data_IF_877238214993
#
_entry.id   IF_877238214993
#
_cell.length_a   1.000
_cell.length_b   1.000
_cell.length_c   1.000
_cell.angle_alpha   90.00
_cell.angle_beta   90.00
_cell.angle_gamma   90.00
#
_symmetry.space_group_name_H-M   'P 1'
#
loop_
_entity.id
_entity.type
_entity.pdbx_description
1 polymer ?
#
# COMPACT_ATOMS: atom_id res chain seq x y z
N UNK A 1 -29.54 41.73 -24.98
CA UNK A 1 -28.59 42.03 -23.86
C UNK A 1 -28.21 41.20 -22.78
N UNK A 2 -29.28 40.55 -22.26
CA UNK A 2 -29.21 40.14 -21.10
C UNK A 2 -28.33 38.78 -21.28
N UNK A 3 -28.38 38.07 -22.55
CA UNK A 3 -27.50 36.83 -23.29
C UNK A 3 -26.57 37.13 -23.60
N UNK A 4 -26.13 38.47 -23.38
CA UNK A 4 -23.98 38.65 -23.27
C UNK A 4 -23.62 39.02 -22.58
N UNK A 5 -24.22 39.70 -21.39
CA UNK A 5 -23.68 40.02 -20.00
C UNK A 5 -24.52 40.48 -18.77
N UNK A 6 -24.51 39.33 -18.21
CA UNK A 6 -25.37 39.33 -17.13
C UNK A 6 -25.48 40.90 -16.43
N UNK A 7 -24.43 41.76 -16.64
CA UNK A 7 -24.99 42.58 -15.71
C UNK A 7 -25.67 44.09 -16.39
N UNK A 8 -25.70 43.56 -17.54
CA UNK A 8 -26.42 44.25 -18.11
C UNK A 8 -28.12 44.79 -17.90
N UNK A 9 -28.54 43.90 -16.72
CA UNK A 9 -29.75 43.64 -16.14
C UNK A 9 -29.50 45.01 -15.17
N UNK A 10 -28.81 45.52 -14.52
CA UNK A 10 -28.93 46.55 -13.64
C UNK A 10 -29.62 47.92 -14.60
N UNK A 11 -29.65 47.79 -15.80
CA UNK A 11 -30.08 48.73 -16.34
C UNK A 11 -31.85 48.39 -17.65
N UNK A 12 -31.74 47.28 -16.82
CA UNK A 12 -33.03 46.63 -18.09
C UNK A 12 -34.49 47.67 -16.76
N UNK A 13 -35.14 47.77 -17.61
CA UNK A 13 -36.91 48.02 -17.92
C UNK A 13 -37.25 47.17 -16.95
N UNK A 14 -38.31 47.40 -15.89
CA UNK A 14 -38.74 46.49 -14.53
C UNK A 14 -39.42 45.17 -14.52
N UNK A 15 -39.81 45.33 -16.31
CA UNK A 15 -40.66 44.15 -16.88
C UNK A 15 -39.73 42.66 -16.72
N UNK A 16 -38.61 43.00 -17.70
CA UNK A 16 -37.44 42.48 -17.47
C UNK A 16 -36.57 41.62 -15.97
N UNK A 17 -36.84 42.14 -15.25
CA UNK A 17 -36.50 41.84 -13.86
C UNK A 17 -37.48 40.29 -13.36
N UNK A 18 -38.36 40.50 -14.17
CA UNK A 18 -39.74 39.52 -13.94
C UNK A 18 -39.85 38.44 -14.36
N UNK A 19 -38.66 38.47 -15.94
CA UNK A 19 -38.44 37.55 -16.89
C UNK A 19 -37.86 36.36 -16.26
N UNK A 20 -38.17 35.01 -16.65
CA UNK A 20 -37.90 33.64 -16.50
C UNK A 20 -36.24 33.49 -17.16
N UNK A 21 -36.10 34.19 -18.53
CA UNK A 21 -34.63 34.61 -19.11
C UNK A 21 -33.48 35.10 -17.74
N UNK A 22 -33.80 35.66 -16.93
CA UNK A 22 -32.64 35.78 -15.42
C UNK A 22 -31.93 34.68 -15.43
N UNK A 23 -32.62 33.56 -15.79
CA UNK A 23 -31.61 32.30 -15.64
C UNK A 23 -30.22 32.25 -16.38
N UNK A 24 -30.43 32.97 -17.45
CA UNK A 24 -29.20 33.10 -18.13
C UNK A 24 -28.45 34.07 -18.51
N UNK A 25 -28.80 35.41 -17.59
CA UNK A 25 -27.61 36.02 -16.94
C UNK A 25 -27.15 35.31 -15.96
N UNK A 26 -27.55 34.91 -15.06
CA UNK A 26 -27.33 34.10 -13.96
C UNK A 26 -26.07 33.83 -14.59
N UNK A 27 -26.49 32.86 -15.46
CA UNK A 27 -25.70 31.38 -16.10
C UNK A 27 -24.21 32.25 -16.52
N UNK A 28 -24.10 33.25 -16.47
CA UNK A 28 -22.98 34.30 -17.09
C UNK A 28 -22.34 35.27 -15.92
N UNK A 29 -23.51 35.31 -15.21
CA UNK A 29 -22.80 36.24 -13.85
C UNK A 29 -24.04 36.24 -12.79
N UNK A 30 -23.31 35.50 -11.51
CA UNK A 30 -24.23 34.88 -10.39
C UNK A 30 -24.68 36.57 -9.58
N UNK A 31 -24.01 37.63 -9.96
CA UNK A 31 -24.35 38.83 -9.40
C UNK A 31 -25.77 39.36 -10.03
N UNK A 32 -25.87 38.88 -10.85
CA UNK A 32 -27.15 39.24 -12.12
C UNK A 32 -28.38 38.96 -10.82
N UNK A 33 -28.26 38.22 -9.86
CA UNK A 33 -29.23 37.40 -9.34
C UNK A 33 -29.97 38.84 -8.25
N UNK A 34 -28.94 39.70 -7.91
CA UNK A 34 -29.39 41.13 -7.13
C UNK A 34 -30.34 41.67 -7.88
N UNK A 35 -30.53 41.66 -9.09
CA UNK A 35 -31.20 42.53 -9.89
C UNK A 35 -32.98 41.40 -9.98
N UNK A 36 -32.49 40.85 -9.50
CA UNK A 36 -34.05 39.47 -10.19
C UNK A 36 -35.29 40.07 -9.46
N UNK A 37 -36.33 39.70 -9.95
CA UNK A 37 -37.38 40.19 -8.43
C UNK A 37 -37.66 39.22 -7.59
N UNK A 38 -38.02 39.60 -6.66
CA UNK A 38 -38.10 38.45 -5.34
C UNK A 38 -38.71 36.88 -5.90
N UNK A 39 -39.95 36.83 -6.24
CA UNK A 39 -40.43 35.79 -6.81
C UNK A 39 -39.40 34.92 -7.54
N UNK A 40 -38.31 35.57 -8.43
CA UNK A 40 -37.61 34.94 -8.95
C UNK A 40 -35.71 34.47 -8.37
N UNK A 41 -35.72 35.30 -7.51
CA UNK A 41 -34.88 35.14 -6.66
C UNK A 41 -34.81 33.96 -6.03
N UNK A 42 -36.32 33.70 -5.79
CA UNK A 42 -36.82 32.37 -4.57
C UNK A 42 -36.68 31.05 -5.61
N UNK A 43 -36.68 31.15 -6.66
CA UNK A 43 -36.96 29.75 -8.14
C UNK A 43 -34.87 29.20 -7.55
N UNK A 44 -35.63 27.73 -7.73
CA UNK A 44 -34.45 26.70 -7.43
C UNK A 44 -33.29 26.65 -8.15
N UNK A 45 -33.94 26.03 -9.59
CA UNK A 45 -33.03 26.68 -10.76
C UNK A 45 -32.14 27.35 -10.92
N UNK A 46 -32.80 29.11 -10.35
CA UNK A 46 -31.99 30.12 -10.71
C UNK A 46 -31.06 29.93 -9.70
N UNK A 47 -31.06 29.83 -8.31
CA UNK A 47 -30.36 29.86 -7.12
C UNK A 47 -29.38 28.93 -7.43
N UNK A 48 -29.75 27.72 -8.06
CA UNK A 48 -28.49 26.68 -7.93
C UNK A 48 -27.59 26.95 -9.36
N UNK A 49 -28.08 27.81 -9.97
CA UNK A 49 -27.10 27.96 -10.65
C UNK A 49 -26.44 29.05 -10.74
N UNK A 50 -26.56 29.88 -9.91
CA UNK A 50 -26.02 30.99 -9.08
C UNK A 50 -24.46 30.80 -8.01
N UNK A 51 -24.83 29.54 -7.34
CA UNK A 51 -24.29 28.89 -6.60
C UNK A 51 -23.17 28.26 -7.21
N UNK A 52 -23.04 27.39 -8.17
CA UNK A 52 -21.80 27.29 -9.53
C UNK A 52 -21.02 27.99 -9.54
N UNK A 53 -21.50 29.15 -9.75
CA UNK A 53 -20.32 30.38 -9.94
C UNK A 53 -19.52 31.16 -8.96
N UNK A 54 -19.96 30.19 -7.62
CA UNK A 54 -18.63 30.71 -6.31
C UNK A 54 -18.69 32.20 -6.22
N UNK A 55 -20.07 33.39 -6.33
CA UNK A 55 -19.98 34.16 -6.21
C UNK A 55 -20.73 34.68 -4.04
N UNK A 56 -19.75 35.28 -3.76
CA UNK A 56 -20.85 35.61 -2.15
C UNK A 56 -21.64 35.83 -1.81
N UNK A 57 -22.62 36.85 -3.26
CA UNK A 57 -23.78 37.21 -3.55
C UNK A 57 -25.13 36.30 -3.62
N UNK A 58 -24.08 34.98 -4.42
CA UNK A 58 -24.97 33.88 -4.68
C UNK A 58 -25.53 33.04 -2.85
N UNK A 59 -24.47 32.80 -2.27
CA UNK A 59 -24.24 32.24 -0.95
C UNK A 59 -24.89 33.54 -0.04
N UNK A 60 -24.98 34.70 -0.14
CA UNK A 60 -26.00 35.92 0.89
C UNK A 60 -27.61 34.90 0.51
N UNK A 61 -27.73 34.67 -0.41
CA UNK A 61 -29.34 34.68 -1.14
C UNK A 61 -30.02 33.39 -0.03
N UNK A 62 -28.80 32.39 0.32
CA UNK A 62 -29.10 31.17 0.59
C UNK A 62 -29.55 31.82 2.10
N UNK A 63 -29.19 33.12 2.76
CA UNK A 63 -29.39 33.09 4.26
C UNK A 63 -31.20 33.49 4.26
N UNK A 64 -31.92 33.81 3.43
CA UNK A 64 -33.03 34.08 3.62
C UNK A 64 -33.70 32.48 2.87
N UNK A 65 -33.64 31.70 2.68
CA UNK A 65 -33.96 30.20 2.18
C UNK A 65 -33.44 29.24 3.21
N UNK A 66 -32.49 29.07 4.36
CA UNK A 66 -32.16 28.32 5.28
C UNK A 66 -32.95 28.08 6.05
N UNK A 67 -34.57 28.69 6.67
CA UNK A 67 -35.21 28.24 7.25
C UNK A 67 -35.92 26.98 6.97
N UNK A 68 -36.37 26.54 5.60
CA UNK A 68 -37.58 25.59 5.02
C UNK A 68 -37.32 24.51 3.99
N UNK A 69 -36.39 24.97 3.54
CA UNK A 69 -35.82 23.54 2.54
C UNK A 69 -34.23 22.74 2.63
N UNK A 70 -34.24 21.33 3.44
CA UNK A 70 -33.05 20.44 3.28
C UNK A 70 -32.61 20.37 2.13
N UNK A 71 -33.39 20.29 0.92
CA UNK A 71 -33.70 19.77 0.00
C UNK A 71 -32.24 20.47 -1.23
N UNK A 72 -32.69 21.67 -1.29
CA UNK A 72 -31.80 23.19 -1.68
C UNK A 72 -30.59 23.27 -1.04
N UNK A 73 -30.38 22.66 0.15
CA UNK A 73 -29.23 23.22 0.95
C UNK A 73 -28.46 22.19 0.78
N UNK A 74 -28.86 20.93 0.99
CA UNK A 74 -28.13 19.58 0.38
C UNK A 74 -26.88 19.81 -0.99
N UNK A 75 -28.31 20.22 -2.27
CA UNK A 75 -27.59 20.42 -3.64
C UNK A 75 -26.57 21.72 -3.93
N UNK A 76 -27.27 22.76 -2.44
CA UNK A 76 -25.85 24.00 -2.47
C UNK A 76 -24.53 24.02 -2.43
N UNK A 77 -24.64 22.74 -1.27
CA UNK A 77 -23.37 22.03 -0.60
C UNK A 77 -22.78 21.41 -1.88
N UNK A 78 -23.45 20.18 -2.56
CA UNK A 78 -22.96 19.52 -3.22
C UNK A 78 -22.22 20.26 -4.84
N UNK A 79 -22.73 21.75 -4.84
CA UNK A 79 -22.50 22.28 -5.91
C UNK A 79 -21.46 23.33 -5.73
N UNK A 80 -21.44 23.76 -4.40
CA UNK A 80 -20.03 24.32 -3.67
C UNK A 80 -20.12 24.20 -2.11
N UNK A 81 -18.92 23.83 -2.00
CA UNK A 81 -18.89 23.08 -0.38
C UNK A 81 -19.23 24.36 0.63
N UNK A 82 -18.47 25.99 0.45
CA UNK A 82 -18.13 26.80 0.93
C UNK A 82 -19.78 27.69 1.07
N UNK A 83 -21.01 26.95 0.49
CA UNK A 83 -22.20 27.26 1.21
C UNK A 83 -22.74 26.63 2.50
N UNK A 84 -21.73 25.96 3.23
CA UNK A 84 -21.88 24.91 4.70
C UNK A 84 -21.76 26.33 5.67
N UNK A 85 -21.20 27.44 5.45
CA UNK A 85 -20.77 28.42 6.07
C UNK A 85 -21.72 29.49 6.26
N UNK A 86 -22.82 29.39 5.63
CA UNK A 86 -24.05 29.72 5.84
C UNK A 86 -25.26 29.46 6.00
N UNK A 87 -25.32 27.93 6.28
CA UNK A 87 -26.27 27.30 7.05
C UNK A 87 -26.54 27.65 8.44
N UNK A 88 -28.15 27.68 8.56
CA UNK A 88 -28.55 27.70 10.08
C UNK A 88 -27.99 27.06 10.78
N UNK A 89 -27.44 27.22 12.11
CA UNK A 89 -26.72 27.06 13.08
C UNK A 89 -28.46 26.01 13.28
N UNK A 90 -29.57 25.93 13.07
CA UNK A 90 -30.63 25.31 13.98
C UNK A 90 -30.68 23.94 12.44
N UNK A 91 -30.14 24.55 11.82
CA UNK A 91 -30.60 22.91 10.43
C UNK A 91 -29.25 22.27 10.99
N UNK A 92 -28.29 22.85 11.81
CA UNK A 92 -27.19 21.68 11.54
C UNK A 92 -26.96 21.12 13.21
N UNK A 93 -28.17 21.92 13.74
CA UNK A 93 -27.80 21.10 15.20
C UNK A 93 -28.87 19.56 15.29
N UNK A 94 -29.85 19.56 13.58
CA UNK A 94 -30.23 18.25 13.29
C UNK A 94 -29.22 17.10 12.87
N UNK A 95 -29.09 16.12 13.70
CA UNK A 95 -27.59 15.01 13.58
C UNK A 95 -28.64 14.58 12.45
N UNK A 96 -29.58 13.70 12.09
CA UNK A 96 -29.77 13.25 10.39
C UNK A 96 -29.07 14.05 9.47
N UNK A 97 -29.46 15.65 9.24
CA UNK A 97 -29.16 16.71 8.01
C UNK A 97 -27.52 16.60 8.57
N UNK A 98 -27.52 16.37 9.40
CA UNK A 98 -25.99 17.25 9.21
C UNK A 98 -24.70 15.88 8.99
N UNK A 99 -25.38 14.26 9.39
CA UNK A 99 -25.04 13.82 8.46
C UNK A 99 -24.96 13.48 6.47
N UNK A 100 -26.21 13.76 6.32
CA UNK A 100 -26.23 14.21 4.78
C UNK A 100 -24.98 14.85 4.54
N UNK A 101 -24.77 16.05 4.99
CA UNK A 101 -24.20 16.93 4.73
C UNK A 101 -22.66 16.53 4.29
N UNK A 102 -22.23 15.79 5.54
CA UNK A 102 -21.06 15.30 6.00
C UNK A 102 -20.34 14.04 5.10
N UNK A 103 -21.60 13.43 4.81
CA UNK A 103 -21.46 12.14 3.40
C UNK A 103 -21.20 12.99 2.10
N UNK A 104 -21.78 14.39 2.00
CA UNK A 104 -21.39 14.99 0.66
C UNK A 104 -19.79 15.48 0.92
N UNK A 105 -19.53 15.96 2.12
CA UNK A 105 -18.48 16.66 1.93
C UNK A 105 -17.10 16.17 2.34
N UNK A 106 -17.10 14.88 2.32
CA UNK A 106 -16.26 13.77 2.38
C UNK A 106 -14.99 13.86 1.35
N UNK A 107 -13.91 13.83 1.39
CA UNK A 107 -13.53 13.72 3.10
C UNK A 107 -12.35 15.29 3.42
N UNK A 108 -13.30 16.14 2.65
CA UNK A 108 -12.81 17.51 2.79
C UNK A 108 -13.49 18.23 4.14
N UNK A 109 -13.22 18.26 5.42
CA UNK A 109 -13.37 18.91 6.35
C UNK A 109 -13.16 20.05 6.48
N UNK A 110 -12.74 20.64 5.79
CA UNK A 110 -12.03 22.18 5.97
C UNK A 110 -13.30 23.02 5.95
N UNK A 111 -14.01 23.23 5.66
CA UNK A 111 -15.62 23.70 5.56
C UNK A 111 -16.21 23.18 6.96
N UNK A 112 -16.25 22.02 8.15
CA UNK A 112 -16.77 21.38 8.98
C UNK A 112 -16.93 22.60 9.86
N UNK A 113 -16.38 23.93 10.36
CA UNK A 113 -15.96 24.61 11.21
C UNK A 113 -17.16 25.50 11.98
N UNK A 114 -18.65 25.08 10.62
CA UNK A 114 -19.87 25.32 11.31
C UNK A 114 -20.84 24.95 12.23
N UNK A 115 -20.59 23.49 12.04
CA UNK A 115 -20.77 22.85 12.97
C UNK A 115 -20.44 22.85 14.95
N UNK A 116 -21.55 22.51 15.38
CA UNK A 116 -21.41 22.44 17.09
C UNK A 116 -21.16 21.08 17.43
N UNK A 117 -19.75 20.61 17.25
CA UNK A 117 -19.33 19.23 17.64
C UNK A 117 -19.19 19.08 19.71
N UNK A 118 -19.84 19.83 20.33
CA UNK A 118 -19.74 19.84 21.61
C UNK A 118 -20.52 18.88 22.05
N UNK A 119 -22.32 19.29 20.71
CA UNK A 119 -23.45 18.17 20.90
C UNK A 119 -22.47 16.56 21.65
N UNK A 120 -22.92 15.99 22.45
CA UNK A 120 -22.18 14.36 22.41
C UNK A 120 -23.17 13.36 21.12
N UNK A 121 -24.46 13.60 21.46
CA UNK A 121 -25.91 12.80 20.86
C UNK A 121 -25.16 12.92 18.89
N UNK A 122 -24.76 14.08 18.73
CA UNK A 122 -24.13 14.13 17.43
C UNK A 122 -22.84 13.49 17.37
N UNK A 123 -22.08 13.73 17.94
CA UNK A 123 -20.42 13.54 18.34
C UNK A 123 -20.88 11.74 18.07
N UNK A 124 -21.60 11.56 19.01
CA UNK A 124 -22.02 9.48 18.59
C UNK A 124 -22.33 9.14 17.44
N UNK A 125 -23.09 9.82 16.78
CA UNK A 125 -23.55 9.51 15.50
C UNK A 125 -22.64 9.80 14.72
N UNK A 126 -21.52 10.89 14.99
CA UNK A 126 -20.93 11.09 13.51
C UNK A 126 -19.41 10.31 13.37
N UNK A 127 -19.00 10.18 15.09
CA UNK A 127 -18.14 8.83 14.68
C UNK A 127 -18.17 7.50 14.63
N UNK A 128 -19.51 6.92 14.78
CA UNK A 128 -19.84 5.57 14.27
C UNK A 128 -19.87 5.41 12.93
N UNK A 129 -20.03 6.57 12.56
CA UNK A 129 -19.86 6.75 10.52
C UNK A 129 -18.64 7.02 10.28
N UNK A 130 -18.16 7.93 11.09
CA UNK A 130 -16.30 8.21 10.22
C UNK A 130 -15.92 8.43 11.62
N UNK A 131 -15.06 7.43 12.54
CA UNK A 131 -14.13 7.79 13.49
C UNK A 131 -13.37 8.90 13.69
N UNK A 132 -12.77 9.50 12.55
CA UNK A 132 -11.69 10.21 12.37
C UNK A 132 -12.52 12.07 12.57
N UNK A 133 -13.86 12.08 12.50
CA UNK A 133 -14.46 13.36 13.55
C UNK A 133 -14.37 13.36 14.41
N UNK A 134 -13.74 13.10 15.47
CA UNK A 134 -12.99 12.92 17.05
C UNK A 134 -12.35 14.40 16.69
N UNK A 135 -11.89 14.44 15.79
CA UNK A 135 -10.87 15.42 15.35
C UNK A 135 -11.54 16.65 15.98
N UNK A 136 -12.71 16.83 15.38
CA UNK A 136 -13.32 18.06 15.88
C UNK A 136 -13.94 18.14 16.94
N UNK A 137 -14.22 17.35 17.52
CA UNK A 137 -15.11 16.78 19.30
C UNK A 137 -14.12 18.39 20.11
N UNK A 138 -15.05 18.22 21.01
CA UNK A 138 -14.03 19.44 22.26
C UNK A 138 -13.23 18.49 23.14
N UNK A 139 -11.96 19.14 23.81
CA UNK A 139 -11.38 18.35 24.49
C UNK A 139 -12.28 17.48 25.58
N UNK A 140 -13.48 18.43 26.08
CA UNK A 140 -14.22 17.52 27.19
C UNK A 140 -14.29 15.87 26.44
N UNK A 141 -15.63 16.25 25.12
CA UNK A 141 -15.98 14.22 24.20
C UNK A 141 -14.44 13.80 23.82
N UNK A 142 -13.64 14.51 23.65
CA UNK A 142 -11.82 13.75 23.04
C UNK A 142 -11.68 12.95 24.38
N UNK A 143 -12.12 13.54 25.48
CA UNK A 143 -11.86 12.67 27.13
C UNK A 143 -13.68 11.93 27.33
N UNK A 144 -13.89 11.99 26.47
CA UNK A 144 -15.37 10.99 26.77
C UNK A 144 -15.03 9.46 26.13
N UNK A 145 -14.84 8.86 27.36
CA UNK A 145 -14.57 7.32 27.05
C UNK A 145 -15.57 6.51 25.45
N UNK A 146 -16.98 6.68 25.77
CA UNK A 146 -17.62 5.90 25.00
C UNK A 146 -17.52 6.23 23.71
N UNK A 147 -17.38 8.12 23.69
CA UNK A 147 -17.62 8.59 22.24
C UNK A 147 -15.89 8.01 21.22
N UNK A 148 -14.98 7.89 22.25
CA UNK A 148 -13.24 7.65 21.74
C UNK A 148 -14.06 6.04 21.22
N UNK A 149 -14.21 5.44 22.18
CA UNK A 149 -14.32 3.41 21.63
C UNK A 149 -15.28 3.39 20.53
N UNK A 150 -16.34 4.32 20.72
CA UNK A 150 -16.95 4.37 19.24
C UNK A 150 -16.57 4.91 17.83
N UNK A 151 -15.42 5.99 18.18
CA UNK A 151 -14.41 6.01 17.10
C UNK A 151 -13.61 5.16 16.45
N UNK A 152 -13.10 4.56 17.47
CA UNK A 152 -11.62 3.43 17.89
C UNK A 152 -12.25 2.30 16.76
N UNK A 153 -13.50 1.68 17.06
CA UNK A 153 -13.77 0.60 16.29
C UNK A 153 -14.56 1.24 15.03
N UNK A 154 -14.76 2.40 14.32
CA UNK A 154 -14.84 2.53 13.11
C UNK A 154 -13.32 2.67 12.57
N UNK A 155 -12.89 3.25 12.97
CA UNK A 155 -10.88 3.62 12.54
C UNK A 155 -10.10 4.18 13.87
N UNK A 156 -9.17 2.75 13.91
CA UNK A 156 -8.18 2.95 14.69
C UNK A 156 -7.27 3.74 15.23
N UNK A 157 -7.36 4.69 14.16
CA UNK A 157 -6.28 5.70 13.72
C UNK A 157 -6.98 7.21 14.83
N UNK A 158 -7.90 6.80 14.48
CA UNK A 158 -8.75 8.20 15.62
C UNK A 158 -7.95 7.91 17.15
N UNK A 159 -7.92 7.15 17.27
CA UNK A 159 -6.92 7.41 18.78
C UNK A 159 -6.42 8.63 18.86
N UNK A 160 -5.33 9.04 17.77
CA UNK A 160 -4.58 10.27 17.46
C UNK A 160 -5.42 11.49 18.39
N UNK A 161 -6.35 11.49 18.21
CA UNK A 161 -7.64 13.25 18.80
C UNK A 161 -7.93 13.01 20.16
N UNK A 162 -7.63 11.86 20.99
CA UNK A 162 -8.08 11.38 21.99
C UNK A 162 -7.08 12.13 22.92
N UNK A 163 -7.78 12.10 24.43
CA UNK A 163 -7.17 12.37 25.62
C UNK A 163 -5.88 11.55 26.07
N UNK A 164 -4.74 12.61 26.68
CA UNK A 164 -3.86 11.49 26.71
C UNK A 164 -4.31 10.72 27.42
N UNK A 165 -5.13 10.38 28.84
CA UNK A 165 -5.40 9.57 29.12
C UNK A 165 -6.35 8.59 29.02
N UNK A 166 -7.33 8.76 27.77
CA UNK A 166 -7.84 7.52 26.81
C UNK A 166 -6.54 6.91 26.13
N UNK A 167 -5.38 7.74 25.99
CA UNK A 167 -4.38 6.86 25.11
C UNK A 167 -3.61 5.83 25.46
N UNK A 168 -3.60 5.99 27.02
CA UNK A 168 -2.91 5.20 28.08
C UNK A 168 -4.53 4.22 28.65
N UNK A 169 -5.64 4.29 27.95
CA UNK A 169 -6.48 3.35 28.48
C UNK A 169 -6.32 2.01 27.50
N UNK A 170 -5.80 0.96 28.23
CA UNK A 170 -5.21 -0.41 27.22
C UNK A 170 -6.40 -0.99 26.65
N UNK A 171 -7.91 -0.86 26.97
CA UNK A 171 -9.01 -1.33 26.50
C UNK A 171 -9.17 -0.85 24.93
N UNK A 172 -8.84 0.33 25.11
CA UNK A 172 -9.21 1.53 23.82
C UNK A 172 -8.12 1.09 23.27
N UNK A 173 -6.75 1.72 23.48
CA UNK A 173 -5.57 1.29 22.57
C UNK A 173 -5.49 -0.40 22.32
N UNK A 174 -5.72 -1.29 23.32
CA UNK A 174 -6.22 -2.65 22.24
C UNK A 174 -6.78 -2.65 20.96
N UNK A 175 -8.17 -2.31 21.24
CA UNK A 175 -8.94 -1.86 20.16
C UNK A 175 -8.42 -1.44 18.83
N UNK A 176 -7.60 -0.72 19.01
CA UNK A 176 -7.20 0.63 18.25
C UNK A 176 -6.10 -0.29 17.25
N UNK A 177 -5.23 -0.80 17.57
CA UNK A 177 -4.50 -1.63 17.34
C UNK A 177 -4.95 -2.83 16.60
N UNK A 178 -5.88 -3.33 17.20
CA UNK A 178 -6.88 -4.49 16.17
C UNK A 178 -7.54 -3.95 15.23
N UNK A 179 -7.97 -3.15 15.37
CA UNK A 179 -8.95 -1.92 13.85
C UNK A 179 -7.67 -1.99 12.62
N UNK A 180 -6.51 -0.98 13.17
CA UNK A 180 -5.47 -0.86 12.77
C UNK A 180 -3.88 -0.46 13.38
N UNK A 181 -2.91 -1.96 12.99
CA UNK A 181 -2.08 -1.74 13.52
C UNK A 181 -0.88 -0.82 13.61
N UNK A 182 -1.14 0.11 12.71
CA UNK A 182 -0.57 1.52 12.99
C UNK A 182 -0.99 2.72 13.71
N UNK A 183 -2.41 1.89 14.53
CA UNK A 183 -2.73 3.04 15.68
C UNK A 183 -1.55 3.07 16.77
N UNK A 184 -0.57 1.86 17.05
CA UNK A 184 -0.21 1.83 18.15
C UNK A 184 1.19 3.53 18.05
N UNK A 185 1.21 4.10 16.80
CA UNK A 185 1.85 5.17 16.95
C UNK A 185 1.18 6.28 17.95
N UNK A 186 0.58 6.08 18.36
CA UNK A 186 -0.79 7.25 18.78
C UNK A 186 -0.76 6.70 20.65
N UNK A 187 -0.52 5.57 20.96
CA UNK A 187 -0.81 4.57 21.83
C UNK A 187 0.68 5.70 23.06
N UNK A 188 0.03 5.05 24.19
CA UNK A 188 1.11 6.05 25.33
C UNK A 188 2.41 5.32 25.31
N UNK A 189 3.79 5.79 25.62
CA UNK A 189 4.94 5.71 25.87
C UNK A 189 4.62 4.22 26.57
N UNK A 190 4.02 4.29 28.15
CA UNK A 190 3.60 3.27 29.02
C UNK A 190 3.32 1.92 28.07
N UNK A 191 2.52 1.95 27.40
CA UNK A 191 1.52 0.87 26.58
C UNK A 191 1.98 0.41 25.62
N UNK A 192 3.27 1.02 25.06
CA UNK A 192 4.27 0.86 24.15
C UNK A 192 5.35 0.06 24.59
N UNK A 193 4.89 -0.39 25.59
CA UNK A 193 6.10 -1.54 26.45
C UNK A 193 5.62 -2.67 26.71
N UNK A 194 3.94 -2.74 26.95
CA UNK A 194 2.67 -3.53 26.69
C UNK A 194 3.62 -4.68 25.32
N UNK A 195 4.08 -5.94 25.31
CA UNK A 195 4.39 -6.73 24.83
C UNK A 195 3.36 -7.40 24.11
N UNK A 196 2.18 -7.75 24.74
CA UNK A 196 0.69 -8.65 24.20
C UNK A 196 0.30 -7.13 23.29
N UNK A 197 -0.09 -6.36 23.68
CA UNK A 197 -0.58 -5.15 22.48
C UNK A 197 0.37 -4.97 21.41
N UNK A 198 1.98 -4.52 21.61
CA UNK A 198 2.72 -4.84 20.45
C UNK A 198 2.32 -5.46 19.36
N UNK A 199 2.44 -6.89 19.92
CA UNK A 199 1.82 -7.67 19.40
C UNK A 199 0.83 -8.11 18.38
N UNK A 200 -0.27 -7.84 19.02
CA UNK A 200 -1.33 -7.51 18.38
C UNK A 200 -1.27 -5.98 17.41
N UNK A 201 -0.84 -5.12 17.34
CA UNK A 201 -0.65 -3.98 15.99
C UNK A 201 0.53 -4.88 14.88
N UNK A 202 1.79 -5.86 15.49
CA UNK A 202 2.26 -6.18 14.67
C UNK A 202 1.61 -6.98 13.58
N UNK A 203 0.96 -8.15 13.99
CA UNK A 203 0.36 -8.87 13.29
C UNK A 203 -1.03 -8.64 12.32
N UNK A 204 -1.41 -7.27 12.51
CA UNK A 204 -2.04 -6.49 11.76
C UNK A 204 -0.92 -5.75 10.50
N UNK A 205 0.05 -4.86 11.29
CA UNK A 205 1.39 -4.60 9.88
C UNK A 205 2.61 -4.86 10.75
N UNK A 206 3.81 -5.80 10.21
CA UNK A 206 4.84 -6.09 10.40
C UNK A 206 5.39 -4.66 10.80
N UNK A 207 5.46 -3.80 9.90
CA UNK A 207 6.06 -2.47 10.39
C UNK A 207 5.42 -1.72 11.16
N UNK A 208 4.78 -2.44 12.52
CA UNK A 208 4.51 -1.35 13.62
C UNK A 208 5.41 -1.28 14.65
N UNK A 209 6.53 -2.76 14.66
CA UNK A 209 7.38 -2.61 15.44
C UNK A 209 8.19 -1.35 15.45
N UNK A 210 7.74 -0.59 14.78
CA UNK A 210 8.77 0.99 14.35
C UNK A 210 8.21 2.03 15.77
N UNK A 211 6.77 1.54 15.95
CA UNK A 211 6.39 2.49 17.16
C UNK A 211 6.70 1.97 18.38
N UNK A 212 7.39 0.51 18.79
CA UNK A 212 7.30 -0.18 19.98
C UNK A 212 8.24 0.70 20.85
N UNK A 213 8.40 0.33 21.81
CA UNK A 213 9.13 0.80 22.88
C UNK A 213 10.92 0.20 22.49
N UNK A 214 11.83 0.79 22.54
CA UNK A 214 13.54 0.04 22.60
C UNK A 214 13.40 -1.16 22.78
N UNK A 215 13.18 -1.25 24.39
CA UNK A 215 13.13 -2.47 24.69
C UNK A 215 12.87 -3.79 23.93
N UNK A 216 11.40 -3.56 23.65
CA UNK A 216 10.74 -4.76 22.43
C UNK A 216 11.53 -4.53 21.35
N UNK A 217 11.56 -3.82 20.50
CA UNK A 217 12.61 -3.39 19.60
C UNK A 217 14.22 -4.54 19.53
N UNK A 218 14.22 -5.03 20.72
CA UNK A 218 15.50 -5.59 21.17
C UNK A 218 14.77 -7.39 21.89
N UNK A 219 13.34 -7.72 21.79
CA UNK A 219 12.96 -8.75 22.24
C UNK A 219 12.99 -9.22 21.13
N UNK A 220 13.83 -10.60 20.71
CA UNK A 220 13.65 -11.68 20.11
C UNK A 220 12.72 -12.03 18.83
N UNK A 221 11.49 -12.37 20.25
CA UNK A 221 10.37 -12.87 19.85
C UNK A 221 9.10 -11.92 19.35
N UNK A 222 9.31 -10.60 19.38
CA UNK A 222 8.78 -9.59 18.99
C UNK A 222 9.43 -9.24 17.70
N UNK A 223 10.49 -9.21 17.51
CA UNK A 223 10.82 -9.06 15.78
C UNK A 223 10.97 -9.93 14.98
N UNK A 224 11.08 -10.78 15.61
CA UNK A 224 10.89 -12.39 14.57
C UNK A 224 9.38 -12.45 14.33
N UNK A 225 8.87 -11.97 14.98
CA UNK A 225 7.15 -12.14 14.74
C UNK A 225 6.74 -11.04 13.66
N UNK A 226 7.40 -9.74 13.64
CA UNK A 226 7.10 -8.43 12.69
C UNK A 226 8.00 -9.19 11.49
N UNK A 227 9.04 -9.45 11.58
CA UNK A 227 10.43 -10.14 10.58
C UNK A 227 8.94 -11.53 9.26
N UNK A 228 8.48 -12.15 10.33
CA UNK A 228 7.86 -13.07 9.65
C UNK A 228 6.19 -12.41 9.09
N UNK A 229 5.87 -10.91 9.32
CA UNK A 229 4.79 -10.57 9.35
C UNK A 229 5.50 -9.81 7.69
N UNK A 230 6.49 -9.23 7.85
CA UNK A 230 6.97 -8.22 6.85
C UNK A 230 8.46 -8.13 7.06
N UNK A 231 8.85 -9.04 5.74
CA UNK A 231 10.77 -8.92 6.34
C UNK A 231 11.49 -7.54 6.80
N UNK A 232 11.21 -6.57 5.72
CA UNK A 232 11.15 -5.24 6.21
C UNK A 232 11.29 -4.48 7.41
N UNK A 233 10.72 -5.12 8.02
CA UNK A 233 10.53 -4.74 9.49
C UNK A 233 11.84 -4.94 10.73
N UNK A 234 12.88 -5.55 9.69
CA UNK A 234 13.63 -5.68 10.73
C UNK A 234 14.66 -4.52 10.68
N UNK A 235 14.30 -3.43 9.66
CA UNK A 235 15.08 -2.77 9.74
C UNK A 235 14.85 -1.34 10.70
N UNK A 236 13.33 -1.65 11.76
CA UNK A 236 13.11 -1.18 12.48
C UNK A 236 13.39 -1.69 14.10
N UNK A 237 14.26 -2.73 14.18
CA UNK A 237 14.57 -3.44 15.45
C UNK A 237 15.81 -2.70 16.06
N UNK A 238 16.59 -3.34 16.60
CA UNK A 238 17.73 -2.88 17.28
C UNK A 238 19.02 -3.67 16.68
N UNK A 239 20.17 -2.50 16.47
CA UNK A 239 21.05 -2.95 15.99
C UNK A 239 21.48 -4.29 16.49
N UNK A 240 21.61 -5.06 17.53
CA UNK A 240 21.77 -6.27 17.83
C UNK A 240 20.88 -6.89 17.37
N UNK A 241 19.13 -6.82 16.83
CA UNK A 241 18.97 -7.77 16.40
C UNK A 241 18.80 -7.90 14.40
N UNK A 242 19.61 -6.83 13.91
CA UNK A 242 19.82 -6.59 12.85
C UNK A 242 21.21 -7.36 12.29
N UNK A 243 22.30 -7.82 13.55
CA UNK A 243 23.24 -8.50 13.24
C UNK A 243 22.83 -9.47 13.27
N UNK A 244 21.88 -9.77 14.08
CA UNK A 244 21.19 -11.31 14.54
C UNK A 244 20.88 -12.07 13.18
N UNK A 245 21.97 -13.76 13.05
CA UNK A 245 22.15 -14.51 11.67
C UNK A 245 20.63 -14.94 11.64
N UNK A 246 20.28 -15.30 12.70
CA UNK A 246 18.56 -16.03 12.76
C UNK A 246 17.70 -14.99 12.31
N UNK A 247 17.61 -13.76 12.84
CA UNK A 247 16.74 -12.81 12.39
C UNK A 247 16.99 -12.17 10.59
N UNK A 248 18.20 -12.20 10.22
CA UNK A 248 18.44 -11.66 9.52
C UNK A 248 18.29 -12.65 8.07
N UNK A 249 18.39 -14.52 8.33
CA UNK A 249 17.92 -15.27 7.18
C UNK A 249 16.20 -15.34 7.45
N UNK A 250 15.89 -14.76 8.66
CA UNK A 250 14.38 -14.89 8.10
C UNK A 250 14.00 -13.70 7.71
N UNK A 251 14.34 -12.72 7.85
CA UNK A 251 14.09 -11.38 6.97
C UNK A 251 14.45 -11.49 5.39
N UNK A 252 15.70 -12.23 5.26
CA UNK A 252 15.53 -12.75 3.64
C UNK A 252 14.50 -13.55 3.32
N UNK A 253 13.95 -14.53 4.10
CA UNK A 253 12.95 -15.43 3.41
C UNK A 253 12.01 -14.25 3.18
N UNK A 254 11.55 -13.49 3.79
CA UNK A 254 10.95 -13.06 3.73
C UNK A 254 10.52 -11.56 2.67
N UNK A 255 11.15 -11.22 1.93
CA UNK A 255 11.47 -10.61 0.83
C UNK A 255 12.58 -9.69 0.97
N UNK A 256 13.09 -9.72 1.94
CA UNK A 256 14.48 -8.95 2.35
C UNK A 256 15.27 -8.48 1.18
N UNK A 257 15.96 -7.78 0.63
CA UNK A 257 17.08 -7.37 -0.30
C UNK A 257 18.38 -7.36 0.83
N UNK A 258 19.69 -8.53 -0.14
CA UNK A 258 20.52 -8.53 0.80
C UNK A 258 21.57 -7.04 0.65
N UNK A 259 20.96 -6.23 -0.32
CA UNK A 259 21.44 -4.67 0.18
C UNK A 259 21.57 -4.16 1.10
N UNK A 260 20.71 -4.75 1.81
CA UNK A 260 20.30 -3.81 3.60
C UNK A 260 20.84 -4.50 4.81
N UNK A 261 21.98 -6.03 4.13
CA UNK A 261 22.41 -6.69 5.50
C UNK A 261 24.15 -6.00 5.73
N UNK A 262 24.35 -5.96 6.65
CA UNK A 262 25.89 -5.68 7.18
C UNK A 262 27.03 -6.37 6.34
N UNK A 263 27.65 -5.50 6.64
CA UNK A 263 29.09 -5.85 5.43
C UNK A 263 29.76 -7.16 6.30
N UNK A 264 29.94 -7.06 7.64
CA UNK A 264 30.14 -7.96 8.35
C UNK A 264 29.64 -9.45 8.26
N UNK A 265 28.40 -9.58 8.20
CA UNK A 265 27.93 -10.94 7.27
C UNK A 265 27.99 -11.46 5.88
N UNK A 266 28.34 -10.34 5.24
CA UNK A 266 28.23 -10.13 3.94
C UNK A 266 29.46 -10.82 3.58
N UNK A 267 30.65 -10.67 4.62
CA UNK A 267 31.83 -11.09 4.77
C UNK A 267 32.14 -13.13 5.03
N UNK A 268 30.88 -13.29 6.06
CA UNK A 268 30.76 -14.82 6.55
C UNK A 268 30.40 -15.54 5.58
N UNK A 269 31.46 -16.68 4.95
CA UNK A 269 30.83 -17.64 4.38
C UNK A 269 30.11 -18.28 4.65
N UNK A 270 29.63 -18.80 6.23
CA UNK A 270 28.90 -20.19 6.70
C UNK A 270 27.64 -19.25 6.69
N UNK A 271 27.27 -18.10 6.64
CA UNK A 271 26.10 -17.18 6.87
C UNK A 271 25.78 -17.56 5.79
N UNK A 272 26.81 -16.99 3.99
CA UNK A 272 26.19 -17.11 3.30
C UNK A 272 25.47 -18.19 2.45
N UNK A 273 26.42 -19.30 2.83
CA UNK A 273 25.71 -20.89 2.70
C UNK A 273 24.14 -21.04 3.11
N UNK A 274 23.81 -20.90 4.18
CA UNK A 274 22.78 -20.53 4.74
C UNK A 274 21.31 -19.87 3.84
N UNK A 275 21.68 -18.26 3.45
CA UNK A 275 21.33 -17.51 2.42
C UNK A 275 20.82 -18.31 1.16
N UNK A 276 22.48 -19.28 0.30
CA UNK A 276 21.61 -20.29 -0.77
C UNK A 276 20.90 -21.31 -0.27
N UNK A 277 20.50 -21.57 1.28
CA UNK A 277 19.95 -22.51 1.35
C UNK A 277 18.35 -22.07 0.86
N UNK A 278 18.04 -21.11 1.49
CA UNK A 278 16.89 -20.06 1.43
C UNK A 278 16.38 -20.13 -0.10
N UNK A 279 17.53 -20.41 -1.11
CA UNK A 279 16.93 -20.07 -2.42
C UNK A 279 16.67 -18.99 -2.77
N UNK A 280 17.69 -17.83 -2.43
CA UNK A 280 17.74 -16.78 -2.63
C UNK A 280 18.47 -16.29 -3.65
N UNK A 281 17.79 -16.27 -4.98
CA UNK A 281 18.99 -15.59 -6.40
C UNK A 281 19.59 -14.27 -6.10
N UNK A 282 20.58 -14.31 -6.78
CA UNK A 282 21.51 -13.06 -6.87
C UNK A 282 22.32 -12.76 -5.60
N UNK A 283 23.03 -13.59 -4.80
CA UNK A 283 23.72 -13.46 -3.77
C UNK A 283 25.04 -12.62 -4.14
N UNK A 284 25.70 -13.06 -5.26
CA UNK A 284 26.88 -13.31 -6.03
C UNK A 284 26.96 -11.65 -6.58
N UNK A 285 25.45 -11.16 -6.34
CA UNK A 285 25.95 -9.25 -6.73
C UNK A 285 26.43 -8.46 -5.48
N UNK A 286 26.00 -9.21 -4.63
CA UNK A 286 25.66 -8.30 -3.53
C UNK A 286 26.91 -8.58 -2.21
N UNK A 287 28.02 -9.71 -2.59
CA UNK A 287 29.02 -10.53 -1.19
C UNK A 287 30.44 -9.68 -2.20
N UNK A 288 31.28 -9.43 -1.37
CA UNK A 288 32.67 -9.15 -1.87
C UNK A 288 33.27 -10.02 -2.92
N UNK A 289 33.99 -9.38 -3.62
CA UNK A 289 34.01 -10.74 -5.26
C UNK A 289 35.58 -11.24 -4.67
N UNK A 290 36.01 -11.35 -2.99
CA UNK A 290 37.06 -12.18 -3.00
C UNK A 290 36.36 -13.61 -2.24
N UNK A 291 35.19 -13.57 -2.13
CA UNK A 291 34.14 -14.54 -1.49
C UNK A 291 33.29 -14.71 -3.24
N UNK A 292 32.77 -13.99 -3.95
CA UNK A 292 32.08 -14.56 -4.74
C UNK A 292 33.32 -15.24 -5.94
N UNK A 293 34.42 -15.15 -6.13
CA UNK A 293 35.65 -16.03 -7.11
C UNK A 293 36.54 -16.79 -6.26
N UNK A 294 35.74 -17.54 -4.76
CA UNK A 294 36.26 -18.21 -3.99
C UNK A 294 36.14 -19.78 -4.88
N UNK A 295 36.91 -20.62 -5.50
CA UNK A 295 36.39 -21.77 -5.66
C UNK A 295 35.46 -22.64 -4.61
N UNK A 296 36.09 -22.75 -3.33
CA UNK A 296 35.68 -23.81 -2.43
C UNK A 296 34.25 -22.97 -1.85
N UNK A 297 33.86 -21.81 -2.13
CA UNK A 297 32.81 -21.04 -1.44
C UNK A 297 31.54 -21.51 -2.63
N UNK A 298 32.04 -21.11 -3.87
CA UNK A 298 31.23 -21.52 -4.98
C UNK A 298 30.94 -23.13 -5.04
N UNK A 299 31.49 -24.06 -5.38
CA UNK A 299 31.55 -25.35 -5.07
C UNK A 299 30.69 -26.18 -3.76
N UNK A 300 30.70 -25.28 -2.51
CA UNK A 300 29.52 -25.89 -1.53
C UNK A 300 28.40 -24.99 -1.86
N UNK A 301 28.03 -23.71 -2.25
CA UNK A 301 26.80 -23.05 -2.44
C UNK A 301 25.99 -23.93 -3.49
N UNK A 302 26.79 -24.64 -5.03
CA UNK A 302 26.46 -25.07 -6.28
C UNK A 302 25.69 -26.19 -5.61
N UNK A 303 26.77 -27.27 -4.69
CA UNK A 303 26.19 -28.31 -3.93
C UNK A 303 24.58 -27.98 -2.90
N UNK A 304 24.30 -26.70 -2.76
CA UNK A 304 23.29 -26.48 -1.62
C UNK A 304 21.63 -26.21 -2.27
N UNK A 305 22.34 -25.25 -3.43
CA UNK A 305 21.13 -24.71 -3.83
C UNK A 305 21.83 -24.01 -5.55
N UNK A 306 21.53 -24.92 -6.77
CA UNK A 306 21.86 -24.24 -8.02
C UNK A 306 21.63 -23.24 -8.37
N UNK A 307 20.14 -22.82 -8.21
CA UNK A 307 20.07 -21.29 -8.77
C UNK A 307 20.72 -20.29 -8.66
N UNK A 308 21.26 -19.77 -7.39
CA UNK A 308 21.36 -18.53 -7.08
C UNK A 308 22.67 -18.38 -7.82
N UNK A 309 23.54 -18.91 -8.46
CA UNK A 309 25.00 -19.18 -8.40
C UNK A 309 25.97 -18.71 -9.95
N UNK A 310 24.81 -19.68 -10.58
CA UNK A 310 25.50 -19.66 -12.09
C UNK A 310 25.21 -18.40 -12.79
N UNK A 311 23.53 -18.43 -12.57
CA UNK A 311 22.22 -17.27 -13.87
C UNK A 311 22.43 -16.12 -13.39
N UNK A 312 22.93 -15.58 -11.92
CA UNK A 312 22.65 -14.14 -11.36
C UNK A 312 24.07 -13.23 -11.96
N UNK A 313 25.07 -13.32 -12.23
CA UNK A 313 26.44 -12.71 -12.27
C UNK A 313 27.19 -13.07 -13.53
N UNK A 314 26.92 -12.21 -14.60
CA UNK A 314 27.78 -12.64 -15.91
C UNK A 314 29.27 -12.52 -15.93
N UNK A 315 29.86 -11.84 -15.03
CA UNK A 315 31.28 -11.84 -14.80
C UNK A 315 31.97 -12.92 -13.93
N UNK A 316 30.75 -13.76 -13.05
CA UNK A 316 31.73 -14.51 -12.50
C UNK A 316 31.57 -15.93 -12.82
N UNK A 317 30.36 -16.04 -13.75
CA UNK A 317 30.26 -17.23 -14.76
C UNK A 317 31.20 -17.26 -15.68
N UNK A 318 32.27 -16.56 -16.09
CA UNK A 318 32.86 -16.75 -17.06
C UNK A 318 34.44 -16.92 -16.32
N UNK A 319 34.93 -17.22 -14.80
CA UNK A 319 35.71 -17.31 -14.13
C UNK A 319 35.41 -19.02 -14.28
N UNK A 320 34.11 -19.60 -14.06
CA UNK A 320 33.98 -20.79 -13.59
C UNK A 320 33.53 -21.59 -14.51
N UNK A 321 33.20 -21.17 -15.94
CA UNK A 321 32.52 -21.53 -17.22
C UNK A 321 33.57 -22.93 -17.23
N UNK A 322 34.72 -22.59 -17.28
CA UNK A 322 35.85 -23.73 -18.02
C UNK A 322 36.42 -24.51 -16.32
N UNK A 323 35.78 -24.19 -15.74
CA UNK A 323 36.19 -25.16 -14.28
C UNK A 323 35.26 -26.47 -14.45
N UNK A 324 36.09 -27.57 -14.58
CA UNK A 324 35.66 -28.85 -15.33
C UNK A 324 34.59 -29.25 -13.50
N UNK A 325 35.26 -29.09 -12.28
CA UNK A 325 34.71 -29.54 -10.82
C UNK A 325 33.17 -28.44 -11.02
N UNK A 326 33.30 -27.72 -10.40
CA UNK A 326 32.09 -26.61 -10.35
C UNK A 326 31.24 -26.71 -11.64
N UNK A 327 31.46 -26.95 -12.83
CA UNK A 327 30.38 -27.39 -13.67
C UNK A 327 29.58 -28.69 -14.41
N UNK A 328 30.69 -29.74 -13.55
CA UNK A 328 30.23 -30.91 -13.53
C UNK A 328 29.11 -31.32 -12.18
N UNK A 329 29.36 -30.30 -11.23
CA UNK A 329 28.94 -30.36 -9.56
C UNK A 329 27.44 -29.40 -10.11
N UNK A 330 27.29 -27.93 -10.75
CA UNK A 330 26.33 -27.64 -10.88
C UNK A 330 25.54 -28.60 -12.16
N UNK A 331 25.65 -29.12 -13.49
CA UNK A 331 25.18 -30.05 -14.16
C UNK A 331 24.27 -31.36 -13.08
N UNK A 332 25.22 -31.88 -12.46
CA UNK A 332 24.44 -32.87 -11.44
C UNK A 332 23.29 -32.35 -10.69
N UNK A 333 23.17 -31.48 -10.17
CA UNK A 333 21.98 -30.51 -9.29
C UNK A 333 20.98 -29.96 -10.40
N UNK A 334 21.22 -29.49 -11.42
CA UNK A 334 20.47 -28.88 -12.06
C UNK A 334 21.03 -29.01 -13.79
N UNK A 335 20.39 -29.77 -14.98
CA UNK A 335 20.59 -29.41 -16.37
C UNK A 335 20.78 -28.25 -17.02
N UNK A 336 19.96 -27.37 -16.32
CA UNK A 336 20.11 -25.99 -16.78
C UNK A 336 21.37 -25.38 -16.95
N UNK A 337 22.57 -25.72 -16.03
CA UNK A 337 23.98 -25.11 -15.79
C UNK A 337 24.48 -25.70 -17.42
N UNK A 338 23.84 -26.68 -18.21
CA UNK A 338 24.68 -27.05 -19.99
C UNK A 338 24.70 -25.39 -20.53
N UNK A 339 23.60 -24.40 -20.24
CA UNK A 339 23.13 -23.29 -21.29
C UNK A 339 24.38 -22.23 -21.17
N UNK A 340 25.27 -22.60 -19.58
CA UNK A 340 26.05 -21.51 -19.39
C UNK A 340 27.65 -21.95 -19.52
N UNK A 341 27.72 -23.37 -20.24
CA UNK A 341 29.11 -23.97 -20.05
C UNK A 341 29.96 -23.46 -20.77
N UNK A 342 31.60 -23.86 -20.82
CA UNK A 342 31.66 -23.52 -21.90
C UNK A 342 31.74 -24.49 -23.18
N UNK A 343 31.88 -23.94 -24.01
CA UNK A 343 31.63 -25.41 -25.65
C UNK A 343 33.00 -25.90 -25.14
N UNK A 344 33.97 -26.06 -24.51
CA UNK A 344 35.37 -27.38 -24.23
C UNK A 344 34.54 -28.22 -23.12
N UNK A 345 33.62 -28.19 -22.36
CA UNK A 345 33.55 -28.88 -21.46
C UNK A 345 32.07 -29.51 -22.07
N UNK A 346 31.26 -28.92 -23.29
CA UNK A 346 29.69 -29.25 -23.04
C UNK A 346 29.46 -30.52 -23.30
N UNK A 347 30.46 -31.36 -24.17
CA UNK A 347 30.20 -32.84 -24.07
C UNK A 347 30.32 -33.44 -23.15
N UNK A 348 31.32 -33.47 -22.69
CA UNK A 348 31.10 -34.33 -21.63
C UNK A 348 30.32 -33.82 -20.17
N UNK A 349 29.36 -32.70 -20.58
CA UNK A 349 29.01 -32.04 -19.72
C UNK A 349 27.60 -33.09 -19.63
N UNK A 350 26.94 -32.81 -21.11
CA UNK A 350 25.57 -33.29 -21.72
C UNK A 350 25.32 -34.73 -20.87
N UNK A 351 26.81 -35.56 -21.07
CA UNK A 351 27.14 -37.19 -20.89
C UNK A 351 26.22 -37.02 -19.67
N UNK A 352 26.68 -36.14 -18.42
CA UNK A 352 26.22 -36.03 -17.13
C UNK A 352 25.19 -35.78 -16.66
N UNK A 353 24.48 -34.53 -17.40
CA UNK A 353 23.25 -34.24 -17.02
C UNK A 353 22.28 -35.22 -17.88
N UNK A 354 22.57 -36.18 -18.82
CA UNK A 354 21.99 -37.16 -18.94
C UNK A 354 21.48 -38.13 -18.21
N UNK A 355 22.63 -38.88 -17.89
CA UNK A 355 22.88 -39.70 -16.77
C UNK A 355 21.64 -39.02 -15.28
N UNK A 356 22.39 -37.98 -15.07
CA UNK A 356 21.66 -37.91 -13.95
C UNK A 356 20.00 -37.75 -13.75
N UNK A 357 19.47 -37.61 -15.26
CA UNK A 357 17.79 -37.60 -15.47
C UNK A 357 17.61 -38.94 -15.65
N UNK A 358 18.41 -40.14 -15.82
CA UNK A 358 18.19 -41.43 -15.52
C UNK A 358 18.34 -42.48 -17.45
N UNK A 359 18.68 -41.43 -17.88
CA UNK A 359 19.22 -41.80 -19.26
C UNK A 359 20.82 -43.41 -19.42
N UNK A 360 20.16 -44.38 -19.18
CA UNK A 360 21.45 -44.98 -19.78
C UNK A 360 22.55 -45.30 -21.11
N UNK A 361 23.41 -45.60 -20.82
CA UNK A 361 24.91 -45.31 -21.90
C UNK A 361 24.24 -45.67 -23.46
N UNK A 362 23.13 -47.08 -23.17
CA UNK A 362 22.78 -47.42 -24.61
C UNK A 362 21.59 -46.52 -25.57
N UNK A 363 21.01 -46.01 -24.19
CA UNK A 363 19.57 -45.08 -24.69
C UNK A 363 20.31 -43.71 -25.40
N UNK A 364 21.35 -43.65 -24.97
CA UNK A 364 22.36 -42.49 -25.46
C UNK A 364 22.99 -42.83 -26.48
N UNK A 365 23.72 -44.07 -26.93
CA UNK A 365 24.65 -43.98 -28.48
C UNK A 365 23.38 -44.08 -29.39
N UNK A 366 21.92 -45.00 -29.00
CA UNK A 366 21.07 -45.07 -29.67
C UNK A 366 20.58 -43.30 -30.41
N UNK A 367 20.08 -42.38 -29.41
CA UNK A 367 19.79 -41.26 -30.10
C UNK A 367 20.95 -40.58 -30.41
N UNK A 368 22.11 -40.39 -29.83
CA UNK A 368 23.16 -39.73 -30.62
C UNK A 368 23.23 -39.90 -32.22
N UNK A 369 23.06 -41.19 -32.53
CA UNK A 369 22.69 -41.69 -33.60
C UNK A 369 21.79 -41.32 -34.63
N UNK A 370 20.55 -41.40 -33.83
CA UNK A 370 19.59 -40.73 -34.35
C UNK A 370 19.72 -38.84 -34.99
N UNK A 371 19.99 -38.19 -33.86
CA UNK A 371 20.50 -36.87 -34.07
C UNK A 371 21.21 -36.46 -35.35
N UNK A 372 22.39 -37.46 -35.11
CA UNK A 372 23.35 -36.95 -36.01
C UNK A 372 23.62 -37.45 -37.29
N UNK A 373 22.52 -38.73 -37.49
CA UNK A 373 22.34 -39.05 -38.86
C UNK A 373 21.42 -38.60 -39.36
N UNK A 374 20.50 -37.93 -39.16
CA UNK A 374 19.36 -37.56 -39.48
C UNK A 374 19.36 -36.38 -40.25
N UNK A 375 20.46 -35.65 -39.48
CA UNK A 375 20.95 -33.91 -39.77
C UNK A 375 22.54 -34.31 -41.21
N UNK A 376 22.74 -35.53 -40.94
CA UNK A 376 23.90 -35.45 -42.54
C UNK A 376 23.48 -36.34 -43.24
N UNK A 377 22.26 -36.98 -43.41
CA UNK A 377 21.68 -37.45 -44.81
C UNK A 377 20.49 -37.05 -45.15
N UNK A 378 19.43 -36.10 -44.61
CA UNK A 378 18.59 -35.59 -45.08
C UNK A 378 16.84 -36.42 -45.22
N UNK A 379 17.37 -37.65 -44.60
CA UNK A 379 16.41 -38.70 -44.97
C UNK A 379 15.21 -38.47 -43.75
N UNK A 380 14.05 -37.65 -44.13
CA UNK A 380 12.66 -38.46 -43.30
C UNK A 380 12.09 -39.60 -43.33
N UNK A 381 12.04 -40.51 -42.28
CA UNK A 381 11.27 -41.50 -43.01
C UNK A 381 10.07 -41.65 -41.71
N UNK A 382 8.96 -42.29 -41.71
CA UNK A 382 7.79 -41.61 -41.21
C UNK A 382 7.75 -42.75 -40.64
N UNK A 383 7.69 -42.74 -39.23
CA UNK A 383 6.66 -43.94 -37.84
C UNK A 383 7.17 -43.92 -37.12
N UNK A 384 7.74 -42.08 -36.05
CA UNK A 384 7.10 -43.01 -34.56
C UNK A 384 6.24 -41.65 -34.28
N UNK A 385 4.86 -41.91 -33.37
CA UNK A 385 4.05 -41.57 -32.78
C UNK A 385 4.42 -39.91 -32.03
N UNK A 386 4.00 -39.26 -32.44
CA UNK A 386 4.29 -37.80 -31.83
C UNK A 386 3.94 -37.49 -30.47
N UNK A 387 3.42 -38.61 -29.35
CA UNK A 387 3.04 -38.60 -28.40
C UNK A 387 4.71 -38.96 -27.35
N UNK A 388 5.53 -38.99 -28.23
CA UNK A 388 6.64 -39.44 -27.37
C UNK A 388 7.28 -38.09 -27.30
N UNK A 389 7.18 -37.19 -28.03
CA UNK A 389 7.84 -36.01 -27.90
C UNK A 389 7.41 -34.79 -26.47
N UNK A 390 5.97 -35.09 -26.50
CA UNK A 390 5.48 -34.34 -25.24
C UNK A 390 5.61 -34.62 -24.09
N UNK A 391 6.75 -35.65 -23.45
CA UNK A 391 6.71 -35.98 -22.35
C UNK A 391 8.15 -35.12 -22.03
N UNK A 392 8.48 -34.65 -22.74
CA UNK A 392 9.82 -33.99 -22.42
C UNK A 392 10.29 -32.24 -21.96
N UNK A 393 9.08 -31.73 -22.21
CA UNK A 393 8.98 -30.50 -21.38
C UNK A 393 8.19 -30.39 -20.46
#
# INVERSE_FOLDING_TARGET
MVQQNGLALQFAPFNFTKDREIVLAVKQNATALNWADEHLKLDKEILLEAIKQNKKEALRCIYSFLESDKEIVLEAIKQNKKALQFVLKQLLSDSGFMLKILKLIFPEFSHCTSFDFSQKEIMMKLVGEYGRTLEFASDELKNDREIVLNAVKNDGLSLEFSSDDLKNDREIALMAVQQCGYALKYVSSVLKRDKELVLNAINQHGSSLQYASDELKNDKEVVLTAVRRYGYSLEYASEMMKGDQEMVLEAIRHGVSLYSISQDLLNDKQFLLEVVKCGKCGLLIYIPKQIALDKEFILQAVKLNYIPIVVSYRKTLFEFQSDKEVMFEAVKNNGLALLYTHYSLQQELEMEALKCNGYSDELYRARMHYCYHDAYLGLTEPGLDDSFYLRLL
#
